data_IF_896333416657
#
_entry.id   IF_896333416657
#
_cell.length_a   1.000
_cell.length_b   1.000
_cell.length_c   1.000
_cell.angle_alpha   90.00
_cell.angle_beta   90.00
_cell.angle_gamma   90.00
#
_symmetry.space_group_name_H-M   'P 1'
#
loop_
_entity.id
_entity.type
_entity.pdbx_description
1 polymer ?
#
# COMPACT_ATOMS: atom_id res chain seq x y z
N UNK A 1 -16.21 2.25 -4.64
CA UNK A 1 -15.50 2.78 -5.14
C UNK A 1 -14.07 3.24 -4.64
N UNK A 2 -13.46 3.68 -5.85
CA UNK A 2 -11.81 4.12 -5.46
C UNK A 2 -12.15 5.39 -4.13
N UNK A 3 -13.14 5.68 -3.70
CA UNK A 3 -13.55 6.92 -2.95
C UNK A 3 -13.59 6.22 -1.27
N UNK A 4 -13.98 5.10 -1.12
CA UNK A 4 -13.83 4.13 0.02
C UNK A 4 -12.67 3.95 0.52
N UNK A 5 -11.42 3.92 -0.36
CA UNK A 5 -9.91 3.78 0.28
C UNK A 5 -9.57 4.81 1.13
N UNK A 6 -9.50 4.40 2.57
CA UNK A 6 -9.14 5.16 3.38
C UNK A 6 -7.61 5.05 3.73
N UNK A 7 -6.65 4.08 4.12
CA UNK A 7 -5.50 4.48 4.29
C UNK A 7 -5.36 2.80 3.31
N UNK A 8 -3.62 3.15 3.64
CA UNK A 8 -2.70 1.95 1.83
C UNK A 8 -1.65 1.77 3.91
N UNK A 9 -1.51 0.49 4.23
CA UNK A 9 -0.28 0.09 5.16
C UNK A 9 0.64 -0.62 4.86
N UNK A 10 2.10 -0.42 4.40
CA UNK A 10 2.95 -1.96 4.14
C UNK A 10 2.77 -2.45 5.39
N UNK A 11 3.50 -3.39 4.91
CA UNK A 11 3.50 -4.54 5.89
C UNK A 11 4.57 -5.74 5.28
N UNK A 12 5.08 -6.76 5.88
CA UNK A 12 6.14 -7.81 5.99
C UNK A 12 7.71 -6.94 5.34
N UNK A 13 8.09 -7.48 5.36
CA UNK A 13 9.65 -7.05 5.01
C UNK A 13 10.12 -6.68 3.28
N UNK A 14 10.94 -5.00 3.46
CA UNK A 14 11.54 -4.96 2.00
C UNK A 14 12.05 -6.48 1.44
N UNK A 15 12.20 -5.70 -0.03
CA UNK A 15 12.88 -6.89 -1.24
C UNK A 15 13.94 -7.49 -0.46
N UNK A 16 14.49 -6.94 0.03
CA UNK A 16 16.33 -6.70 0.52
C UNK A 16 16.54 -7.47 2.02
N UNK A 17 15.58 -7.58 2.53
CA UNK A 17 15.74 -8.46 3.99
C UNK A 17 16.43 -10.04 3.38
N UNK A 18 17.04 -10.22 4.54
CA UNK A 18 17.64 -12.03 4.81
C UNK A 18 16.66 -12.96 4.98
N UNK A 19 14.51 -12.37 5.25
CA UNK A 19 13.80 -13.26 5.32
C UNK A 19 13.22 -12.76 4.15
N UNK A 20 12.69 -13.64 2.90
CA UNK A 20 11.82 -14.24 2.39
C UNK A 20 10.62 -13.99 1.92
N UNK A 21 9.93 -12.53 3.23
CA UNK A 21 8.67 -12.12 3.22
C UNK A 21 8.71 -10.63 2.36
N UNK A 22 7.98 -11.08 0.86
CA UNK A 22 7.39 -10.26 0.31
C UNK A 22 7.25 -8.64 1.28
N UNK A 23 7.37 -8.01 0.76
CA UNK A 23 6.73 -6.77 1.45
C UNK A 23 5.14 -6.41 0.41
N UNK A 24 4.15 -6.21 1.54
CA UNK A 24 2.80 -6.35 0.39
C UNK A 24 2.12 -5.31 1.58
N UNK A 25 0.89 -4.45 0.99
CA UNK A 25 0.09 -3.66 0.92
C UNK A 25 -1.14 -3.93 1.73
N UNK A 26 -2.02 -3.64 2.88
CA UNK A 26 -3.01 -3.00 3.05
C UNK A 26 -3.50 -2.51 3.09
N UNK A 27 -4.97 -2.67 2.22
CA UNK A 27 -5.84 -1.63 2.07
C UNK A 27 -6.59 -1.43 2.68
N UNK A 28 -7.17 -0.28 3.43
CA UNK A 28 -8.51 -0.73 4.57
C UNK A 28 -9.83 0.47 3.44
N UNK A 29 -10.46 -0.15 3.07
CA UNK A 29 -11.79 0.17 2.79
C UNK A 29 -12.87 0.45 3.57
N UNK A 30 -13.67 1.05 3.98
CA UNK A 30 -14.85 1.42 4.63
C UNK A 30 -14.39 1.63 6.20
N UNK A 31 -14.96 0.92 7.04
CA UNK A 31 -14.79 0.46 8.52
C UNK A 31 -14.13 -0.70 8.53
N UNK A 32 -14.46 -1.86 8.40
CA UNK A 32 -13.86 -2.63 8.30
C UNK A 32 -13.45 -3.92 7.08
N UNK A 33 -13.61 -3.06 6.24
CA UNK A 33 -12.95 -3.92 5.07
C UNK A 33 -11.17 -4.18 4.91
N UNK A 34 -10.47 -4.89 4.38
CA UNK A 34 -9.25 -4.88 4.48
C UNK A 34 -8.81 -5.78 3.02
N UNK A 35 -8.47 -5.25 1.80
CA UNK A 35 -7.84 -6.27 1.16
C UNK A 35 -5.94 -5.85 1.18
N UNK A 36 -5.40 -7.18 0.63
CA UNK A 36 -4.14 -7.33 1.20
C UNK A 36 -3.76 -7.95 0.02
N UNK A 37 -2.31 -6.90 -0.72
CA UNK A 37 -2.08 -7.41 -1.90
C UNK A 37 -0.49 -6.94 -1.95
N UNK A 38 0.34 -7.82 -3.24
CA UNK A 38 1.62 -7.73 -3.14
C UNK A 38 2.12 -6.11 -3.52
N UNK A 39 2.99 -5.57 -3.21
CA UNK A 39 3.93 -3.79 -3.48
C UNK A 39 4.22 -4.69 -5.12
N UNK A 40 3.93 -3.61 -6.37
CA UNK A 40 4.09 -3.76 -7.35
C UNK A 40 5.31 -3.66 -8.09
N UNK A 41 5.36 -4.12 -8.84
CA UNK A 41 7.10 -3.90 -9.46
C UNK A 41 7.72 -2.09 -9.53
N UNK A 42 6.70 -1.48 -9.85
CA UNK A 42 6.88 0.17 -9.99
C UNK A 42 6.06 0.86 -8.96
N UNK A 43 6.60 0.33 -7.87
CA UNK A 43 5.95 1.53 -7.06
C UNK A 43 5.57 3.02 -7.09
N UNK A 44 6.46 3.65 -7.46
CA UNK A 44 6.50 5.17 -7.93
C UNK A 44 5.33 4.96 -9.09
N UNK A 45 4.93 4.76 -9.55
CA UNK A 45 3.81 4.61 -10.63
C UNK A 45 2.71 4.23 -10.13
N UNK A 46 2.91 3.34 -9.35
CA UNK A 46 1.53 3.03 -8.19
C UNK A 46 0.97 4.12 -7.67
N UNK A 47 1.82 4.60 -6.71
CA UNK A 47 1.52 5.53 -5.88
C UNK A 47 0.88 6.82 -6.14
N UNK A 48 1.68 7.10 -7.83
CA UNK A 48 1.11 8.17 -8.58
C UNK A 48 0.14 7.90 -8.81
N UNK A 49 -0.26 6.90 -9.56
CA UNK A 49 -1.73 6.95 -9.94
C UNK A 49 -3.02 6.94 -9.15
N UNK A 50 -2.48 6.34 -7.65
CA UNK A 50 -3.38 5.89 -6.65
C UNK A 50 -3.25 7.30 -5.83
N UNK A 51 -2.43 8.23 -5.72
CA UNK A 51 -2.64 9.82 -5.39
C UNK A 51 -3.80 10.60 -6.06
N UNK A 52 -3.55 10.25 -7.82
CA UNK A 52 -3.73 10.68 -8.70
C UNK A 52 -5.61 10.27 -8.25
N UNK A 53 -5.88 9.43 -8.15
CA UNK A 53 -7.07 8.43 -8.23
C UNK A 53 -7.87 8.37 -7.00
N UNK A 54 -7.04 9.06 -5.22
CA UNK A 54 -7.65 8.85 -4.31
C UNK A 54 -6.54 9.93 -3.29
N UNK A 55 -7.15 10.93 -3.74
CA UNK A 55 -6.19 12.32 -3.16
C UNK A 55 -6.08 12.36 -2.00
N UNK A 56 -7.40 11.96 -0.98
CA UNK A 56 -7.25 11.69 0.75
C UNK A 56 -6.83 10.50 1.49
N UNK A 57 -5.70 9.82 0.69
CA UNK A 57 -5.52 8.39 0.92
C UNK A 57 -4.57 8.53 1.56
N UNK A 58 -3.81 7.94 2.91
CA UNK A 58 -3.27 7.90 4.11
C UNK A 58 -2.14 7.17 3.50
N UNK A 59 -0.95 6.90 3.62
CA UNK A 59 -0.13 6.42 3.18
C UNK A 59 0.68 5.98 4.51
N UNK A 60 0.87 4.93 5.18
CA UNK A 60 0.80 4.67 6.44
C UNK A 60 2.59 3.34 6.16
N UNK A 61 3.28 3.12 7.14
CA UNK A 61 4.50 2.45 7.13
C UNK A 61 5.19 2.31 5.74
N UNK A 62 5.22 3.36 5.54
CA UNK A 62 6.09 3.36 3.76
C UNK A 62 7.49 3.34 4.51
N UNK A 63 8.40 2.62 5.08
CA UNK A 63 9.55 2.43 4.90
C UNK A 63 10.40 3.50 3.80
N UNK A 64 10.64 4.92 3.75
CA UNK A 64 11.56 5.44 3.09
C UNK A 64 12.82 5.14 3.59
N UNK A 65 13.53 4.05 2.80
CA UNK A 65 15.50 4.15 2.85
C UNK A 65 15.58 4.97 2.23
#
# INVERSE_FOLDING_TARGET
MYEDIRHIKYYGKPLHSEKWTRQRLEFSYGLFDTLTACVPQNEDKFLSELKSKCPNVKILDRHVN
#
